data_IF_340752610228
#
_entry.id   IF_340752610228
#
_cell.length_a   1.000
_cell.length_b   1.000
_cell.length_c   1.000
_cell.angle_alpha   90.00
_cell.angle_beta   90.00
_cell.angle_gamma   90.00
#
_symmetry.space_group_name_H-M   'P 1'
#
loop_
_entity.id
_entity.type
_entity.pdbx_description
1 polymer ?
#
# COMPACT_ATOMS: atom_id res chain seq x y z
N UNK A 1 9.29 -2.38 -3.99
CA UNK A 1 8.15 -1.78 -3.80
C UNK A 1 7.69 -1.56 -2.79
N UNK A 2 7.24 -0.91 -2.32
CA UNK A 2 6.20 -0.56 -0.94
C UNK A 2 4.73 -0.16 -1.42
N UNK A 3 3.69 -1.02 -1.21
CA UNK A 3 2.19 -0.79 -1.52
C UNK A 3 1.60 0.24 -0.16
N UNK A 4 0.93 1.02 -1.00
CA UNK A 4 0.44 2.54 -0.02
C UNK A 4 -1.06 2.16 -0.96
N UNK A 5 -2.14 1.78 0.51
CA UNK A 5 -3.60 1.41 0.04
C UNK A 5 -4.39 3.12 -0.14
N UNK A 6 -4.92 4.09 -0.86
CA UNK A 6 -5.37 4.97 -0.59
C UNK A 6 -6.72 4.84 -1.40
N UNK A 7 -7.72 5.88 -0.97
CA UNK A 7 -9.15 5.66 -1.51
C UNK A 7 -9.44 5.58 -2.65
N UNK A 8 -10.46 5.60 -3.29
CA UNK A 8 -10.51 6.22 -4.40
C UNK A 8 -11.07 7.24 -5.03
N UNK A 9 -11.26 8.12 -4.23
CA UNK A 9 -11.27 9.72 -4.57
C UNK A 9 -9.84 10.54 -4.59
N UNK A 10 -9.13 9.22 -3.83
CA UNK A 10 -7.28 10.05 -3.81
C UNK A 10 -6.76 9.64 -4.79
N UNK A 11 -7.27 7.89 -5.52
CA UNK A 11 -6.80 7.18 -6.52
C UNK A 11 -7.05 8.22 -7.96
N UNK A 12 -8.03 8.68 -7.53
CA UNK A 12 -8.90 9.22 -9.07
C UNK A 12 -7.95 10.45 -9.59
N UNK A 13 -7.55 11.26 -8.20
CA UNK A 13 -6.89 12.46 -8.30
C UNK A 13 -5.59 12.33 -8.71
N UNK A 14 -4.86 11.25 -8.94
CA UNK A 14 -3.17 11.04 -9.09
C UNK A 14 -3.39 10.38 -10.36
N UNK A 15 -4.24 9.26 -10.54
CA UNK A 15 -4.17 8.36 -12.16
C UNK A 15 -4.80 9.81 -12.91
N UNK A 16 -5.57 11.03 -12.87
CA UNK A 16 -5.83 12.14 -14.37
C UNK A 16 -4.32 12.53 -14.13
N UNK A 17 -3.46 12.80 -13.36
CA UNK A 17 -2.26 13.15 -13.32
C UNK A 17 -1.24 12.34 -14.25
N UNK A 18 -1.45 11.35 -13.84
CA UNK A 18 -0.50 10.05 -14.57
C UNK A 18 -0.70 10.02 -16.44
N UNK A 19 -2.19 10.13 -16.61
CA UNK A 19 -2.59 10.03 -17.39
C UNK A 19 -2.43 10.91 -18.41
N UNK A 20 -2.06 12.36 -17.85
CA UNK A 20 -1.63 12.99 -18.41
C UNK A 20 -3.15 13.83 -19.21
N UNK A 21 -4.19 13.77 -18.50
CA UNK A 21 -5.77 13.72 -18.93
C UNK A 21 -5.70 15.14 -17.90
N UNK A 22 -5.83 16.95 -18.91
CA UNK A 22 -5.92 17.80 -17.99
C UNK A 22 -7.51 18.13 -18.22
N UNK A 23 -8.02 18.33 -16.34
CA UNK A 23 -9.47 18.04 -16.66
C UNK A 23 -9.63 20.17 -16.82
N UNK A 24 -10.86 20.92 -17.64
CA UNK A 24 -11.07 22.20 -17.97
C UNK A 24 -11.11 23.12 -16.21
N UNK A 25 -11.10 22.49 -15.33
CA UNK A 25 -10.88 22.84 -14.14
C UNK A 25 -10.37 22.59 -13.25
N UNK A 26 -9.14 23.06 -12.75
CA UNK A 26 -8.57 22.86 -11.18
C UNK A 26 -8.93 22.08 -10.24
N UNK A 27 -8.81 21.16 -10.31
CA UNK A 27 -9.04 20.28 -9.40
C UNK A 27 -8.12 20.55 -8.29
N UNK A 28 -8.72 20.04 -6.83
CA UNK A 28 -7.78 20.24 -5.26
C UNK A 28 -6.56 19.98 -5.14
N UNK A 29 -5.94 19.21 -5.87
CA UNK A 29 -4.59 19.45 -5.81
C UNK A 29 -3.81 20.55 -6.65
N UNK A 30 -4.57 20.72 -7.61
CA UNK A 30 -4.27 21.84 -8.57
C UNK A 30 -4.05 23.07 -7.65
N UNK A 31 -5.40 23.09 -7.50
CA UNK A 31 -5.79 24.67 -6.87
C UNK A 31 -4.53 24.70 -5.92
N UNK A 32 -4.12 23.56 -4.57
CA UNK A 32 -3.55 23.63 -3.97
C UNK A 32 -1.69 24.22 -4.58
N UNK A 33 -1.51 23.52 -5.19
CA UNK A 33 -0.17 24.38 -6.33
C UNK A 33 0.02 25.43 -6.48
N UNK A 34 -1.15 26.02 -6.83
CA UNK A 34 -1.77 27.78 -7.42
C UNK A 34 -1.30 28.71 -6.22
N UNK A 35 -2.04 27.83 -5.16
CA UNK A 35 -2.11 29.10 -4.01
C UNK A 35 -0.53 29.05 -3.58
N UNK A 36 0.41 27.90 -2.96
CA UNK A 36 1.45 27.98 -2.97
C UNK A 36 2.20 28.76 -3.43
N UNK A 37 2.53 28.12 -4.74
CA UNK A 37 3.52 29.31 -6.45
C UNK A 37 2.95 30.53 -6.20
N UNK A 38 1.46 31.20 -5.96
CA UNK A 38 1.06 32.58 -5.35
C UNK A 38 1.26 33.12 -4.24
N UNK A 39 1.75 32.32 -3.01
CA UNK A 39 2.18 32.85 -2.63
C UNK A 39 3.92 32.90 -2.27
N UNK A 40 4.19 32.49 -3.16
CA UNK A 40 5.82 32.63 -3.40
C UNK A 40 6.47 31.05 -3.24
N UNK A 41 5.69 29.72 -2.56
CA UNK A 41 6.40 28.85 -1.84
C UNK A 41 6.99 27.44 -3.74
N UNK A 42 7.71 27.07 -3.59
CA UNK A 42 7.40 26.14 -4.04
C UNK A 42 7.72 24.39 -3.46
N UNK A 43 7.03 23.55 -4.21
CA UNK A 43 7.37 22.12 -3.87
C UNK A 43 8.81 21.87 -3.84
N UNK A 44 9.80 21.20 -3.31
CA UNK A 44 11.21 21.29 -3.27
C UNK A 44 11.10 19.80 -3.22
N UNK A 45 10.42 18.93 -2.46
CA UNK A 45 10.79 17.20 -2.72
C UNK A 45 9.55 16.83 -1.64
N UNK A 46 8.56 15.57 -1.27
CA UNK A 46 7.79 14.61 -0.38
C UNK A 46 8.53 13.68 0.01
N UNK A 47 8.59 13.19 1.01
CA UNK A 47 9.07 12.18 1.90
C UNK A 47 8.53 11.38 2.65
N UNK A 48 8.04 9.82 2.44
CA UNK A 48 7.14 8.96 3.12
C UNK A 48 8.27 8.97 4.41
N UNK A 49 8.07 9.33 5.45
CA UNK A 49 9.30 8.92 6.82
C UNK A 49 9.22 7.98 7.51
N UNK A 50 7.51 7.98 7.79
CA UNK A 50 7.26 6.42 8.76
C UNK A 50 6.40 6.05 8.33
N UNK A 51 5.54 4.57 9.01
CA UNK A 51 4.62 3.96 9.03
C UNK A 51 4.32 3.72 10.91
N UNK A 52 3.34 4.08 11.22
CA UNK A 52 2.96 3.36 13.07
C UNK A 52 1.49 3.02 12.48
N UNK A 53 1.12 1.39 12.98
CA UNK A 53 -0.05 0.99 13.22
C UNK A 53 -0.91 0.61 11.79
N UNK A 54 0.38 0.72 10.97
CA UNK A 54 0.00 0.55 9.31
C UNK A 54 -0.45 1.99 8.57
N UNK A 55 -0.30 3.04 9.58
CA UNK A 55 -0.88 4.71 8.56
C UNK A 55 0.67 4.97 8.57
N UNK A 56 0.67 5.28 6.93
CA UNK A 56 2.18 5.75 6.63
C UNK A 56 2.37 7.33 6.82
N UNK A 57 3.12 7.57 7.31
CA UNK A 57 3.34 9.39 7.15
C UNK A 57 4.17 9.90 6.48
N UNK A 58 3.54 11.07 5.71
CA UNK A 58 4.43 11.85 4.78
C UNK A 58 5.29 13.24 5.12
N UNK A 59 5.99 13.80 4.54
CA UNK A 59 5.96 14.87 4.76
C UNK A 59 6.66 15.69 3.44
N UNK A 60 6.20 16.95 3.18
CA UNK A 60 5.78 18.10 2.09
C UNK A 60 7.27 19.17 2.33
N UNK A 61 7.98 19.53 1.67
CA UNK A 61 9.37 20.08 2.06
C UNK A 61 8.79 21.46 1.08
N UNK A 62 8.47 22.64 1.53
CA UNK A 62 8.78 23.75 0.63
C UNK A 62 9.47 24.42 1.00
N UNK A 63 9.93 25.25 0.03
CA UNK A 63 10.68 26.41 0.16
C UNK A 63 9.99 27.79 -0.38
N UNK A 64 10.18 28.81 0.61
CA UNK A 64 10.22 30.24 0.50
C UNK A 64 11.00 31.25 0.94
N UNK A 65 11.21 32.33 -0.04
CA UNK A 65 12.30 32.95 -0.19
C UNK A 65 13.50 32.07 0.25
N UNK A 66 14.13 32.21 1.52
CA UNK A 66 15.30 31.73 1.65
C UNK A 66 14.90 30.32 3.03
N UNK A 67 13.53 30.13 3.63
CA UNK A 67 13.31 29.51 4.19
C UNK A 67 12.56 28.08 4.00
N UNK A 68 13.19 26.90 4.60
CA UNK A 68 12.36 25.71 4.52
C UNK A 68 11.12 25.51 5.33
N UNK A 69 9.61 25.19 4.49
CA UNK A 69 8.86 24.81 5.60
C UNK A 69 8.49 23.55 5.40
N UNK A 70 8.64 22.59 6.68
CA UNK A 70 7.98 21.63 6.16
C UNK A 70 6.66 21.30 6.90
N UNK A 71 5.91 20.27 6.12
CA UNK A 71 4.49 20.16 6.63
C UNK A 71 4.02 19.06 6.08
N UNK A 72 3.61 18.36 7.68
CA UNK A 72 2.94 17.29 7.42
C UNK A 72 1.73 16.68 6.62
N UNK A 73 1.53 15.91 5.96
CA UNK A 73 0.76 15.35 4.98
C UNK A 73 0.62 13.55 4.71
N UNK A 74 -0.80 13.52 4.71
CA UNK A 74 -1.45 12.10 4.10
C UNK A 74 -0.21 11.59 2.75
N UNK A 75 0.50 10.62 2.63
CA UNK A 75 0.92 9.91 1.72
C UNK A 75 0.03 9.99 0.05
N UNK A 76 -1.00 10.11 0.67
CA UNK A 76 -1.86 10.25 -1.07
C UNK A 76 -1.90 11.65 -1.61
N UNK A 77 -1.69 12.87 -0.68
CA UNK A 77 -1.91 14.10 -0.46
C UNK A 77 -0.96 14.49 -0.90
N UNK A 78 0.69 14.34 -0.60
CA UNK A 78 2.02 14.00 -0.77
C UNK A 78 2.56 13.71 -2.15
N UNK A 79 1.82 12.61 -3.09
CA UNK A 79 2.23 12.17 -4.24
C UNK A 79 1.16 13.16 -5.12
N UNK A 80 0.01 12.75 -4.84
CA UNK A 80 -0.73 13.84 -5.77
C UNK A 80 -0.49 15.54 -6.09
N UNK A 81 0.07 15.67 -5.26
CA UNK A 81 1.04 17.21 -5.17
C UNK A 81 1.78 17.26 -5.96
N UNK A 82 3.02 16.22 -5.67
CA UNK A 82 3.98 16.46 -6.12
C UNK A 82 4.27 15.59 -7.68
N UNK A 83 3.38 14.81 -8.02
CA UNK A 83 3.61 14.32 -8.94
C UNK A 83 2.88 16.02 -10.10
N UNK A 84 1.99 17.15 -9.82
CA UNK A 84 1.56 18.34 -10.35
C UNK A 84 3.09 19.21 -10.41
N UNK A 85 3.31 19.40 -9.30
CA UNK A 85 4.49 20.11 -8.85
C UNK A 85 5.98 19.85 -10.04
N UNK A 86 5.81 18.30 -10.22
CA UNK A 86 7.23 17.74 -10.68
C UNK A 86 8.01 17.40 -9.28
N UNK A 87 7.89 17.17 -8.37
CA UNK A 87 8.74 17.33 -7.23
C UNK A 87 9.13 15.87 -6.98
N UNK A 88 11.00 15.25 -6.72
CA UNK A 88 10.92 14.28 -6.49
C UNK A 88 9.86 13.87 -5.30
N UNK A 89 9.98 12.35 -5.45
CA UNK A 89 9.49 11.75 -4.06
C UNK A 89 10.33 10.39 -3.57
N UNK A 90 10.60 10.90 -2.09
CA UNK A 90 11.23 9.67 -1.70
C UNK A 90 10.76 8.95 -0.55
N UNK A 91 11.71 8.17 -0.17
CA UNK A 91 10.71 7.20 0.92
C UNK A 91 11.82 6.73 1.77
N UNK A 92 11.62 6.89 3.30
CA UNK A 92 12.47 6.41 4.41
C UNK A 92 12.98 5.37 3.79
N UNK A 93 14.60 4.84 4.49
CA UNK A 93 15.14 3.38 4.67
C UNK A 93 14.49 2.89 5.49
N UNK A 94 13.39 3.32 6.82
CA UNK A 94 13.37 1.92 7.62
C UNK A 94 11.95 2.22 6.88
N UNK A 95 11.43 2.16 6.34
CA UNK A 95 9.42 2.68 6.02
C UNK A 95 10.04 1.44 4.99
N UNK A 96 11.13 1.15 3.71
CA UNK A 96 11.34 0.55 2.81
C UNK A 96 11.84 -0.88 3.54
N UNK A 97 12.56 -0.96 4.59
CA UNK A 97 12.98 -2.29 5.59
C UNK A 97 11.71 -2.81 5.79
N UNK A 98 10.77 -2.47 6.83
CA UNK A 98 9.66 -2.57 7.23
C UNK A 98 8.36 -2.92 6.16
N UNK A 99 8.32 -2.28 5.03
CA UNK A 99 7.06 -2.67 4.42
C UNK A 99 7.66 -3.04 3.06
N UNK A 100 8.91 -3.10 2.79
CA UNK A 100 9.38 -3.49 1.03
C UNK A 100 8.84 -4.95 0.47
N UNK A 101 8.58 -4.48 -0.54
CA UNK A 101 8.48 -6.06 -1.02
C UNK A 101 9.33 -6.21 -2.27
N UNK A 102 10.06 -7.60 -2.42
CA UNK A 102 11.14 -7.64 -3.12
C UNK A 102 10.39 -8.17 -4.69
N UNK A 103 9.62 -7.29 -5.89
CA UNK A 103 9.09 -8.38 -6.51
C UNK A 103 10.22 -8.83 -7.44
N UNK A 104 10.06 -10.37 -8.34
CA UNK A 104 10.94 -10.47 -9.02
C UNK A 104 9.92 -10.44 -10.12
N UNK A 105 10.71 -10.23 -11.31
CA UNK A 105 10.70 -9.71 -12.29
C UNK A 105 9.81 -10.05 -13.74
N UNK A 106 8.90 -11.34 -13.01
CA UNK A 106 8.57 -12.40 -13.54
C UNK A 106 6.75 -12.37 -13.27
N UNK A 107 6.45 -11.36 -12.87
CA UNK A 107 4.92 -11.06 -12.11
C UNK A 107 4.40 -9.97 -12.17
N UNK A 108 4.83 -9.25 -12.79
CA UNK A 108 4.05 -8.09 -13.59
C UNK A 108 3.27 -8.02 -14.66
N UNK A 109 1.82 -9.00 -14.18
CA UNK A 109 0.39 -9.05 -15.16
C UNK A 109 -0.18 -8.06 -14.44
N UNK A 110 -0.88 -6.64 -14.97
CA UNK A 110 -2.02 -6.26 -13.88
C UNK A 110 -3.55 -7.29 -13.87
N UNK A 111 -3.68 -7.45 -12.59
CA UNK A 111 -5.01 -7.92 -12.53
C UNK A 111 -5.43 -7.02 -10.86
N UNK A 112 -6.74 -6.36 -11.54
CA UNK A 112 -7.53 -6.06 -10.61
C UNK A 112 -8.15 -6.48 -9.69
N UNK A 113 -7.56 -6.26 -8.34
CA UNK A 113 -7.71 -7.21 -6.98
C UNK A 113 -9.02 -6.66 -6.63
N UNK A 114 -10.69 -7.37 -6.83
CA UNK A 114 -11.96 -7.32 -6.23
C UNK A 114 -11.35 -8.10 -4.36
N UNK A 115 -11.88 -7.33 -4.08
CA UNK A 115 -11.69 -7.60 -2.24
C UNK A 115 -12.38 -8.79 -2.45
N UNK A 116 -11.68 -9.64 -1.43
CA UNK A 116 -12.01 -10.60 -0.72
C UNK A 116 -10.88 -10.88 0.36
N UNK A 117 -10.67 -11.02 1.57
CA UNK A 117 -9.59 -11.36 2.47
C UNK A 117 -9.07 -12.52 2.16
N UNK A 118 -7.37 -12.53 2.39
CA UNK A 118 -6.66 -13.62 2.67
C UNK A 118 -5.37 -12.66 2.97
N UNK A 119 -5.02 -12.48 4.21
CA UNK A 119 -3.72 -12.96 5.11
C UNK A 119 -2.99 -13.97 4.30
N UNK A 120 -2.30 -13.84 3.58
CA UNK A 120 -1.13 -15.42 3.96
C UNK A 120 0.05 -14.26 3.74
N UNK A 121 1.32 -14.73 4.87
CA UNK A 121 1.57 -15.90 5.00
C UNK A 121 2.45 -16.90 4.20
N UNK A 122 3.46 -17.09 4.13
CA UNK A 122 4.43 -18.16 3.56
C UNK A 122 3.62 -19.53 2.83
N UNK A 123 4.25 -20.05 1.25
CA UNK A 123 3.50 -21.14 1.18
C UNK A 123 3.76 -22.15 2.37
N UNK A 124 2.40 -22.02 3.19
CA UNK A 124 2.44 -23.65 3.44
C UNK A 124 2.67 -24.87 2.56
N UNK A 125 2.91 -26.32 3.31
CA UNK A 125 2.67 -27.46 2.52
C UNK A 125 1.16 -27.49 2.93
N UNK A 126 0.91 -27.92 2.19
CA UNK A 126 -0.62 -29.24 1.56
C UNK A 126 -0.87 -29.44 3.00
N UNK A 127 0.05 -30.54 4.17
CA UNK A 127 0.12 -31.04 5.14
C UNK A 127 -0.17 -30.05 6.48
N UNK A 128 0.44 -28.91 6.45
CA UNK A 128 0.36 -27.61 7.09
C UNK A 128 -0.78 -26.98 6.96
N UNK A 129 -1.45 -26.64 5.79
CA UNK A 129 -2.90 -26.30 5.53
C UNK A 129 -4.05 -27.64 6.81
N UNK A 130 -4.12 -28.69 6.36
CA UNK A 130 -4.74 -29.92 7.05
C UNK A 130 -4.63 -29.71 8.40
N UNK A 131 -3.49 -29.35 8.78
CA UNK A 131 -3.32 -29.31 10.39
C UNK A 131 -3.62 -28.32 10.67
N UNK A 132 -3.24 -26.61 10.28
CA UNK A 132 -3.99 -25.88 10.67
C UNK A 132 -5.52 -25.92 10.73
N UNK A 133 -6.55 -26.77 9.75
CA UNK A 133 -7.71 -26.79 9.77
C UNK A 133 -8.50 -27.55 10.36
N UNK A 134 -7.74 -28.93 10.76
CA UNK A 134 -8.02 -29.88 12.06
C UNK A 134 -8.26 -28.56 13.17
N UNK A 135 -6.94 -28.15 13.64
CA UNK A 135 -6.63 -27.56 14.79
C UNK A 135 -8.15 -26.59 14.98
N UNK A 136 -8.48 -25.77 13.66
CA UNK A 136 -9.56 -24.81 13.76
C UNK A 136 -11.18 -25.57 13.96
N UNK A 137 -11.38 -26.79 13.54
CA UNK A 137 -12.29 -27.66 14.18
C UNK A 137 -12.39 -28.03 15.20
N UNK A 138 -11.48 -28.69 15.79
CA UNK A 138 -11.30 -28.68 17.07
C UNK A 138 -11.91 -27.67 18.32
N UNK A 139 -11.27 -26.67 17.65
CA UNK A 139 -11.48 -24.96 18.32
C UNK A 139 -12.67 -24.57 18.51
N UNK A 140 -13.65 -24.94 17.25
CA UNK A 140 -15.43 -24.81 16.99
C UNK A 140 -15.95 -25.84 17.34
N UNK A 141 -15.27 -27.16 18.33
CA UNK A 141 -15.85 -28.22 18.83
C UNK A 141 -16.63 -29.11 17.42
N UNK A 142 -16.02 -28.90 16.26
CA UNK A 142 -17.08 -29.12 15.10
C UNK A 142 -15.93 -30.74 15.13
N UNK A 143 -16.75 -32.07 16.15
CA UNK A 143 -16.09 -33.14 15.76
C UNK A 143 -16.17 -33.97 14.58
N UNK A 144 -17.47 -33.99 13.92
CA UNK A 144 -17.64 -34.11 12.76
C UNK A 144 -16.70 -34.48 11.38
N UNK A 145 -16.16 -32.73 11.15
CA UNK A 145 -15.26 -32.10 10.62
C UNK A 145 -13.81 -32.22 10.78
N UNK A 146 -13.56 -32.42 12.46
CA UNK A 146 -12.15 -33.01 12.65
C UNK A 146 -11.50 -34.63 12.58
N UNK A 147 -12.66 -35.47 12.44
CA UNK A 147 -12.61 -36.51 12.23
C UNK A 147 -12.52 -37.18 10.81
N UNK A 148 -12.59 -36.37 9.60
CA UNK A 148 -12.75 -36.01 8.45
C UNK A 148 -11.55 -35.89 7.62
N UNK A 149 -11.11 -35.18 8.56
CA UNK A 149 -9.45 -33.99 8.31
C UNK A 149 -8.11 -34.61 8.84
N UNK A 150 -8.49 -36.20 10.13
CA UNK A 150 -8.19 -36.50 10.44
C UNK A 150 -7.43 -37.65 9.55
N UNK A 151 -8.68 -38.32 9.28
CA UNK A 151 -8.42 -39.26 8.43
C UNK A 151 -7.82 -38.92 6.68
N UNK A 152 -7.91 -38.12 5.99
CA UNK A 152 -7.00 -37.29 4.93
C UNK A 152 -5.94 -37.09 5.67
N UNK A 153 -5.57 -36.73 6.52
CA UNK A 153 -4.17 -36.74 6.89
C UNK A 153 -3.59 -37.95 7.21
N UNK A 154 -3.64 -39.03 7.79
CA UNK A 154 -3.53 -40.44 7.71
C UNK A 154 -3.23 -41.03 6.42
N UNK A 155 -3.99 -40.48 5.74
CA UNK A 155 -3.92 -41.16 4.04
C UNK A 155 -2.87 -40.62 3.49
N UNK A 156 -3.16 -39.44 3.48
CA UNK A 156 -1.76 -38.61 2.59
C UNK A 156 -0.14 -39.17 3.36
N UNK A 157 0.01 -39.41 5.02
CA UNK A 157 1.09 -40.48 5.61
C UNK A 157 1.35 -41.74 5.08
N UNK A 158 0.26 -42.30 4.79
CA UNK A 158 0.40 -43.72 4.25
C UNK A 158 0.84 -44.02 2.80
N UNK A 159 0.47 -43.00 2.16
CA UNK A 159 0.71 -42.97 0.76
C UNK A 159 1.79 -41.92 0.43
N UNK A 160 2.86 -41.57 1.37
CA UNK A 160 3.70 -41.08 0.94
C UNK A 160 4.77 -41.68 1.29
#
# INVERSE_FOLDING_TARGET
MVPIFIGPLETHSITTVIDGTKPPRPMTHDLMLYMLTSLGATVLKITIEEIIDSTFYAKIQLRKDEEIITLDARPSDSIALALRANAPIFIAKSVLDETGIIMKEDEIQGESISSEKKIQALPKSNLQILEDTLENALKTEDYETAAKIRDQIKKLIENS
#
